data_IF_907716658051
#
_entry.id   IF_907716658051
#
_cell.length_a   1.000
_cell.length_b   1.000
_cell.length_c   1.000
_cell.angle_alpha   90.00
_cell.angle_beta   90.00
_cell.angle_gamma   90.00
#
_symmetry.space_group_name_H-M   'P 1'
#
loop_
_entity.id
_entity.type
_entity.pdbx_description
1 polymer ?
#
# COMPACT_ATOMS: atom_id res chain seq x y z
N UNK A 1 36.94 -14.06 -2.01
CA UNK A 1 37.25 -13.81 -0.68
C UNK A 1 35.94 -13.54 0.24
N UNK A 2 36.61 -14.37 1.23
CA UNK A 2 35.41 -14.89 1.79
C UNK A 2 35.27 -14.95 3.44
N UNK A 3 34.43 -14.00 3.75
CA UNK A 3 34.49 -13.02 5.65
C UNK A 3 32.95 -14.67 6.32
N UNK A 4 33.95 -15.34 6.78
CA UNK A 4 33.59 -15.99 8.22
C UNK A 4 34.59 -15.22 8.66
N UNK A 5 34.54 -14.75 9.86
CA UNK A 5 34.62 -14.90 11.39
C UNK A 5 34.59 -14.05 12.31
N UNK A 6 33.52 -13.97 13.44
CA UNK A 6 33.81 -13.79 14.66
C UNK A 6 32.33 -13.82 15.33
N UNK A 7 31.23 -14.56 15.89
CA UNK A 7 30.56 -14.08 17.54
C UNK A 7 30.70 -15.75 17.80
N UNK A 8 32.07 -14.93 19.43
CA UNK A 8 32.05 -16.53 19.86
C UNK A 8 30.77 -16.41 21.17
N UNK A 9 30.38 -17.79 21.53
CA UNK A 9 29.38 -18.13 22.55
C UNK A 9 30.22 -17.41 23.85
N UNK A 10 29.43 -16.89 24.69
CA UNK A 10 29.34 -17.05 25.95
C UNK A 10 28.34 -17.54 26.72
N UNK A 11 28.47 -18.99 27.26
CA UNK A 11 27.73 -19.45 28.42
C UNK A 11 27.59 -18.50 29.71
N UNK A 12 26.01 -17.94 30.44
CA UNK A 12 25.33 -18.09 31.75
C UNK A 12 24.97 -17.31 31.70
N UNK A 13 23.51 -17.00 31.59
CA UNK A 13 22.72 -17.54 33.02
C UNK A 13 21.25 -17.45 32.51
N UNK A 14 20.50 -18.56 32.86
CA UNK A 14 19.41 -18.64 33.07
C UNK A 14 18.99 -17.77 34.24
N UNK A 15 17.53 -17.06 34.05
CA UNK A 15 17.00 -16.52 35.17
C UNK A 15 15.85 -16.34 35.10
N UNK A 16 15.28 -17.02 35.73
CA UNK A 16 13.93 -17.68 35.14
C UNK A 16 13.09 -16.29 35.50
N UNK A 17 11.95 -16.04 34.09
CA UNK A 17 10.96 -14.80 34.40
C UNK A 17 9.88 -15.89 33.92
N UNK A 18 9.04 -16.24 35.44
CA UNK A 18 7.10 -16.91 35.08
C UNK A 18 6.64 -15.79 35.42
N UNK A 19 6.37 -15.61 34.15
CA UNK A 19 5.32 -13.92 34.26
C UNK A 19 4.30 -14.99 33.59
N UNK A 20 2.97 -15.67 34.49
CA UNK A 20 1.80 -16.01 34.20
C UNK A 20 1.06 -15.10 34.83
N UNK A 21 0.76 -13.99 33.44
CA UNK A 21 -0.85 -13.41 34.05
C UNK A 21 -0.72 -12.44 32.22
N UNK A 22 -2.11 -12.63 31.96
CA UNK A 22 -2.65 -12.44 31.05
C UNK A 22 -2.46 -13.14 29.52
N UNK A 23 -2.34 -14.48 29.22
CA UNK A 23 -2.43 -15.05 27.96
C UNK A 23 -3.97 -15.05 27.32
N UNK A 24 -4.68 -14.40 27.13
CA UNK A 24 -5.83 -14.42 27.16
C UNK A 24 -7.01 -13.49 26.94
N UNK A 25 -6.72 -12.61 25.99
CA UNK A 25 -7.64 -11.64 25.41
C UNK A 25 -7.83 -10.97 23.89
N UNK A 26 -6.91 -11.55 22.83
CA UNK A 26 -7.34 -11.59 21.63
C UNK A 26 -7.93 -13.58 21.00
N UNK A 27 -8.93 -13.43 21.00
CA UNK A 27 -9.39 -15.10 20.52
C UNK A 27 -9.11 -15.17 19.06
N UNK A 28 -8.16 -13.97 18.05
CA UNK A 28 -8.51 -14.08 16.63
C UNK A 28 -7.02 -13.72 15.84
N UNK A 29 -6.30 -14.11 16.52
CA UNK A 29 -5.02 -14.95 15.71
C UNK A 29 -4.39 -15.83 15.67
N UNK A 30 -4.95 -16.57 14.85
CA UNK A 30 -4.46 -17.35 14.18
C UNK A 30 -2.99 -17.39 13.97
N UNK A 31 -2.61 -19.30 13.83
CA UNK A 31 -1.66 -19.68 14.65
C UNK A 31 0.00 -19.00 13.68
N UNK A 32 -0.23 -18.71 12.97
CA UNK A 32 0.99 -17.89 11.73
C UNK A 32 1.79 -16.91 12.24
N UNK A 33 1.74 -16.12 13.56
CA UNK A 33 2.58 -14.96 13.86
C UNK A 33 3.04 -14.91 15.11
N UNK A 34 2.36 -16.64 16.04
CA UNK A 34 2.61 -16.83 17.07
C UNK A 34 4.08 -16.43 17.73
N UNK A 35 5.42 -16.76 17.03
CA UNK A 35 6.70 -16.58 17.43
C UNK A 35 7.06 -15.40 17.94
N UNK A 36 6.83 -14.39 17.90
CA UNK A 36 7.67 -13.20 17.28
C UNK A 36 6.65 -11.95 18.37
N UNK A 37 6.58 -12.46 19.80
CA UNK A 37 6.08 -11.67 21.00
C UNK A 37 6.34 -11.83 21.98
N UNK A 38 7.34 -10.51 22.62
CA UNK A 38 7.53 -10.17 23.81
C UNK A 38 6.93 -9.02 23.76
N UNK A 39 6.11 -8.75 24.72
CA UNK A 39 5.05 -7.47 25.12
C UNK A 39 5.48 -6.85 26.52
N UNK A 40 5.95 -5.06 26.16
CA UNK A 40 5.72 -4.02 27.55
C UNK A 40 4.99 -3.17 26.14
N UNK A 41 4.12 -2.69 26.51
CA UNK A 41 3.23 -1.62 26.36
C UNK A 41 3.84 -0.03 26.68
N UNK A 42 4.48 0.64 25.79
CA UNK A 42 4.94 2.33 25.90
C UNK A 42 4.54 3.06 24.84
N UNK A 43 4.97 2.33 23.08
CA UNK A 43 5.19 3.51 22.52
C UNK A 43 4.17 3.55 21.25
N UNK A 44 3.73 4.79 20.52
CA UNK A 44 2.77 4.76 19.38
C UNK A 44 3.14 3.50 18.34
N UNK A 45 4.21 3.72 18.14
CA UNK A 45 5.01 2.39 17.50
C UNK A 45 4.58 1.13 17.51
N UNK A 46 4.72 0.62 18.84
CA UNK A 46 4.05 -0.54 19.03
C UNK A 46 2.55 -0.70 18.95
N UNK A 47 1.82 0.08 18.77
CA UNK A 47 0.34 0.08 18.91
C UNK A 47 0.59 -0.08 17.31
N UNK A 48 0.77 0.60 16.31
CA UNK A 48 0.87 0.25 15.05
C UNK A 48 1.22 -0.99 14.68
N UNK A 49 2.79 -1.38 14.88
CA UNK A 49 2.76 -3.15 14.96
C UNK A 49 1.80 -3.61 15.01
N UNK A 50 1.32 -3.79 15.84
CA UNK A 50 0.14 -4.79 16.44
C UNK A 50 -0.96 -4.65 15.48
N UNK A 51 -1.28 -3.49 15.69
CA UNK A 51 -2.47 -3.20 14.65
C UNK A 51 -2.06 -4.34 13.27
N UNK A 52 -1.42 -3.51 12.13
CA UNK A 52 -1.02 -4.11 10.99
C UNK A 52 -1.10 -5.50 10.93
N UNK A 53 -0.21 -5.90 12.12
CA UNK A 53 -0.08 -7.95 12.24
C UNK A 53 -1.81 -8.31 12.42
N UNK A 54 -2.67 -7.74 12.98
CA UNK A 54 -4.29 -8.37 13.56
C UNK A 54 -4.59 -7.92 11.97
N UNK A 55 -4.56 -6.49 10.96
CA UNK A 55 -5.36 -6.45 10.00
C UNK A 55 -4.92 -7.44 9.20
N UNK A 56 -3.62 -7.72 8.88
CA UNK A 56 -3.02 -8.58 7.92
C UNK A 56 -3.77 -10.21 8.48
N UNK A 57 -3.64 -10.95 9.86
CA UNK A 57 -4.42 -11.52 9.77
C UNK A 57 -5.86 -12.06 9.68
N UNK A 58 -6.42 -11.19 9.99
CA UNK A 58 -7.17 -10.81 9.28
C UNK A 58 -8.29 -11.09 8.02
N UNK A 59 -6.95 -10.21 7.22
CA UNK A 59 -7.54 -10.01 5.79
C UNK A 59 -6.66 -11.31 5.00
N UNK A 60 -5.93 -12.17 5.20
CA UNK A 60 -5.01 -13.37 4.87
C UNK A 60 -6.21 -14.57 5.42
N UNK A 61 -7.02 -14.31 6.28
CA UNK A 61 -8.07 -15.47 7.07
C UNK A 61 -9.11 -15.20 5.91
N UNK A 62 -9.96 -13.88 5.78
CA UNK A 62 -10.90 -13.63 5.09
C UNK A 62 -10.55 -14.19 3.45
N UNK A 63 -9.71 -14.66 2.65
CA UNK A 63 -9.06 -14.67 1.42
C UNK A 63 -8.98 -16.26 1.68
N UNK A 64 -8.86 -17.09 2.56
CA UNK A 64 -8.57 -18.12 3.10
C UNK A 64 -10.26 -18.79 3.12
N UNK A 65 -10.91 -17.73 4.01
CA UNK A 65 -12.60 -18.27 4.15
C UNK A 65 -13.06 -18.18 2.57
N UNK A 66 -13.44 -17.29 1.76
CA UNK A 66 -13.12 -16.64 0.68
C UNK A 66 -13.22 -17.65 -0.46
N UNK A 67 -11.54 -17.72 -0.73
CA UNK A 67 -11.12 -19.26 -1.55
C UNK A 67 -10.91 -19.88 -1.40
N UNK A 68 -11.70 -21.07 -2.01
CA UNK A 68 -11.58 -22.28 -1.82
C UNK A 68 -9.52 -23.49 -2.32
N UNK A 69 -8.90 -22.58 -3.41
CA UNK A 69 -7.81 -22.88 -3.52
C UNK A 69 -7.16 -22.37 -3.14
N UNK A 70 -6.83 -21.46 -2.02
CA UNK A 70 -6.00 -20.82 -1.30
C UNK A 70 -5.65 -21.18 0.19
N UNK A 71 -4.48 -21.52 0.22
CA UNK A 71 -3.93 -22.14 1.36
C UNK A 71 -3.33 -20.98 2.25
N UNK A 72 -3.91 -20.84 3.01
CA UNK A 72 -2.44 -19.78 4.02
C UNK A 72 -1.59 -20.39 4.44
N UNK A 73 -1.20 -21.72 4.68
CA UNK A 73 0.00 -22.22 5.29
C UNK A 73 0.34 -22.14 4.41
N UNK A 74 0.31 -22.88 3.09
CA UNK A 74 1.49 -22.86 2.21
C UNK A 74 2.51 -21.18 2.34
N UNK A 75 1.34 -20.09 2.55
CA UNK A 75 2.43 -19.17 2.27
C UNK A 75 3.46 -18.66 3.39
N UNK A 76 3.49 -19.75 4.37
CA UNK A 76 4.90 -20.04 5.50
C UNK A 76 6.14 -19.98 4.70
N UNK A 77 6.20 -20.57 3.37
CA UNK A 77 7.32 -21.24 2.69
C UNK A 77 7.76 -20.15 2.03
N UNK A 78 6.97 -19.25 1.70
CA UNK A 78 7.45 -18.44 -0.06
C UNK A 78 7.56 -17.36 0.92
N UNK A 79 9.25 -17.37 0.57
CA UNK A 79 10.10 -16.25 0.60
C UNK A 79 9.89 -15.51 0.25
N UNK A 80 9.36 -14.72 -1.24
CA UNK A 80 9.27 -13.83 -1.86
C UNK A 80 7.69 -13.03 -1.12
N UNK A 81 6.72 -13.71 -0.75
CA UNK A 81 5.64 -13.29 0.03
C UNK A 81 5.89 -12.82 1.39
N UNK A 82 6.91 -13.78 2.18
CA UNK A 82 7.09 -13.31 3.22
C UNK A 82 8.25 -11.74 3.34
N UNK A 83 9.06 -11.63 2.52
CA UNK A 83 9.44 -10.17 2.06
C UNK A 83 8.50 -9.25 1.89
N UNK A 84 7.61 -9.97 1.12
CA UNK A 84 6.56 -8.53 0.83
C UNK A 84 5.76 -8.31 2.22
N UNK A 85 5.50 -8.79 3.21
CA UNK A 85 4.74 -8.56 4.76
C UNK A 85 6.01 -7.96 4.97
N UNK A 86 7.20 -8.38 5.57
CA UNK A 86 8.35 -7.96 6.12
C UNK A 86 8.38 -6.37 5.92
N UNK A 87 8.63 -6.60 4.93
CA UNK A 87 8.12 -4.72 3.87
C UNK A 87 7.23 -3.91 4.23
N UNK A 88 6.27 -4.41 3.97
CA UNK A 88 4.90 -3.95 4.26
C UNK A 88 5.06 -3.59 5.71
N UNK A 89 5.20 -4.31 6.81
CA UNK A 89 4.97 -4.06 8.33
C UNK A 89 6.14 -2.87 8.33
N UNK A 90 6.72 -3.06 7.65
CA UNK A 90 8.12 -1.80 8.03
C UNK A 90 7.87 -0.43 7.53
N UNK A 91 7.53 -0.56 6.35
CA UNK A 91 6.75 0.82 5.63
C UNK A 91 5.36 1.47 6.62
N UNK A 92 4.35 0.42 7.55
CA UNK A 92 3.24 0.36 8.15
C UNK A 92 3.69 1.20 9.48
N UNK A 93 4.62 0.94 10.17
CA UNK A 93 5.18 1.55 11.61
C UNK A 93 5.46 2.99 11.39
N UNK A 94 6.08 3.47 10.19
CA UNK A 94 6.83 4.72 10.29
C UNK A 94 5.71 5.55 9.79
N UNK A 95 4.44 5.26 9.11
CA UNK A 95 3.67 6.02 8.62
C UNK A 95 2.23 6.30 9.27
N UNK A 96 2.04 7.38 9.40
CA UNK A 96 0.29 7.59 10.03
C UNK A 96 -0.39 7.61 9.07
N UNK A 97 -0.23 8.16 7.86
CA UNK A 97 -1.18 8.30 6.65
C UNK A 97 -2.23 6.78 6.47
N UNK A 98 -3.43 6.79 6.55
CA UNK A 98 -3.97 6.18 6.50
C UNK A 98 -4.67 5.18 4.84
N UNK A 99 -4.43 6.17 3.83
CA UNK A 99 -4.00 5.80 2.98
C UNK A 99 -3.00 4.78 2.15
N UNK A 100 -1.86 4.83 2.96
CA UNK A 100 -0.60 4.13 2.87
C UNK A 100 -0.76 2.71 3.56
N UNK A 101 -1.23 3.07 4.46
CA UNK A 101 -1.75 1.26 5.45
C UNK A 101 -2.56 0.67 4.55
N UNK A 102 -4.00 1.31 4.08
CA UNK A 102 -4.66 0.13 3.08
C UNK A 102 -4.34 -0.02 1.95
N UNK A 103 -3.18 0.56 1.37
CA UNK A 103 -2.43 0.57 0.40
C UNK A 103 -1.32 -0.95 0.67
N UNK A 104 -0.74 -0.60 1.64
CA UNK A 104 0.18 -1.90 1.73
C UNK A 104 -0.61 -3.11 2.34
N UNK A 105 -1.85 -3.57 3.20
CA UNK A 105 -2.74 -4.08 3.42
C UNK A 105 -2.88 -4.95 2.11
N UNK A 106 -3.61 -4.15 1.12
CA UNK A 106 -3.66 -4.33 -0.43
C UNK A 106 -2.84 -5.04 -0.76
N UNK A 107 -1.56 -4.50 -0.92
CA UNK A 107 -0.23 -5.12 -1.64
C UNK A 107 0.21 -6.58 -0.85
N UNK A 108 0.04 -6.97 0.32
CA UNK A 108 0.24 -8.24 0.92
C UNK A 108 -0.77 -9.10 0.18
N UNK A 109 -2.04 -8.46 0.83
CA UNK A 109 -3.60 -9.12 0.38
C UNK A 109 -3.41 -10.13 -1.41
N UNK A 110 -2.96 -8.69 -2.40
CA UNK A 110 -2.53 -9.02 -3.95
C UNK A 110 -1.49 -10.33 -3.95
N UNK A 111 -0.37 -9.85 -3.13
CA UNK A 111 0.86 -11.09 -3.10
C UNK A 111 0.82 -12.25 -2.54
N UNK A 112 -0.36 -12.72 -1.98
CA UNK A 112 -0.76 -13.97 -1.46
C UNK A 112 -1.87 -14.79 -2.97
N UNK A 113 -1.55 -14.04 -3.92
CA UNK A 113 -2.34 -14.82 -4.86
C UNK A 113 -1.75 -15.15 -6.13
N UNK A 114 -2.29 -16.19 -6.21
CA UNK A 114 -1.95 -16.85 -7.60
C UNK A 114 -1.36 -16.38 -8.79
N UNK A 115 -2.01 -15.17 -9.24
CA UNK A 115 -1.82 -14.20 -10.15
C UNK A 115 -1.41 -12.86 -9.82
N UNK A 116 -0.66 -12.93 -9.14
CA UNK A 116 0.23 -11.76 -8.38
C UNK A 116 1.30 -11.59 -9.56
N UNK A 117 1.44 -10.01 -9.44
CA UNK A 117 2.54 -9.51 -10.03
C UNK A 117 3.88 -9.85 -9.65
N UNK A 118 5.45 -10.50 -10.49
CA UNK A 118 6.12 -10.47 -9.87
C UNK A 118 6.61 -10.26 -9.11
N UNK A 119 7.65 -11.02 -8.42
CA UNK A 119 8.30 -10.25 -7.12
C UNK A 119 9.12 -8.68 -7.16
N UNK A 120 10.28 -8.74 -8.42
CA UNK A 120 10.62 -7.61 -8.61
C UNK A 120 9.65 -6.63 -8.53
N UNK A 121 8.48 -6.49 -9.01
CA UNK A 121 7.60 -5.48 -9.56
C UNK A 121 6.95 -5.43 -8.08
N UNK A 122 6.91 -6.11 -7.43
CA UNK A 122 6.04 -6.02 -5.86
C UNK A 122 6.95 -5.32 -4.86
N UNK A 123 8.45 -5.60 -4.90
CA UNK A 123 9.20 -5.28 -4.33
C UNK A 123 9.68 -3.49 -4.59
N UNK A 124 9.14 -3.23 -6.00
CA UNK A 124 9.35 -2.19 -6.44
C UNK A 124 8.29 -1.01 -6.48
N UNK A 125 6.77 -1.67 -6.04
CA UNK A 125 6.28 -0.69 -6.05
C UNK A 125 5.62 -1.09 -4.35
N UNK A 126 5.97 -1.50 -3.40
CA UNK A 126 6.39 -1.64 -2.18
C UNK A 126 7.18 -0.27 -1.50
N UNK A 127 8.35 -0.34 -2.52
CA UNK A 127 9.44 1.13 -2.12
C UNK A 127 8.33 2.08 -3.22
N UNK A 128 7.66 1.93 -4.18
CA UNK A 128 7.13 3.43 -4.50
C UNK A 128 5.91 4.07 -3.32
N UNK A 129 5.14 2.98 -2.35
CA UNK A 129 4.74 2.91 -1.94
C UNK A 129 5.26 3.96 -0.24
N UNK A 130 6.53 3.21 0.38
CA UNK A 130 7.02 4.08 0.85
C UNK A 130 7.47 5.12 1.05
N UNK A 131 8.11 6.05 -0.45
CA UNK A 131 8.17 7.29 -0.60
C UNK A 131 7.11 8.23 -1.25
N UNK A 132 6.05 7.34 -1.52
CA UNK A 132 5.08 8.16 -0.98
C UNK A 132 4.06 8.78 -0.47
N UNK A 133 4.01 10.12 -0.54
CA UNK A 133 3.18 10.61 0.25
C UNK A 133 1.11 10.32 -0.11
N UNK A 134 0.09 11.16 0.92
CA UNK A 134 -1.39 10.53 0.47
C UNK A 134 -1.51 11.18 -1.16
N UNK A 135 -1.15 11.98 -1.84
CA UNK A 135 -1.55 12.75 -2.83
C UNK A 135 -0.63 12.07 -3.70
N UNK A 136 0.24 11.49 -3.90
CA UNK A 136 0.67 10.67 -5.02
C UNK A 136 -0.59 9.83 -5.26
N UNK A 137 -0.96 8.63 -3.83
CA UNK A 137 -1.82 7.91 -4.06
C UNK A 137 -3.38 8.56 -4.90
N UNK A 138 -3.99 9.93 -3.85
CA UNK A 138 -5.27 10.44 -4.34
C UNK A 138 -5.16 10.77 -5.98
N UNK A 139 -4.34 11.47 -6.09
CA UNK A 139 -3.96 11.75 -7.67
C UNK A 139 -3.95 10.51 -8.79
N UNK A 140 -3.02 10.00 -8.05
CA UNK A 140 -2.95 8.46 -9.61
C UNK A 140 -4.15 7.83 -9.23
N UNK A 141 -5.26 7.42 -8.18
CA UNK A 141 -6.32 7.01 -8.37
C UNK A 141 -7.11 7.74 -9.12
N UNK A 142 -7.65 9.20 -8.89
CA UNK A 142 -8.23 9.76 -9.79
C UNK A 142 -7.74 9.70 -11.11
N UNK A 143 -6.41 10.01 -11.66
CA UNK A 143 -6.10 9.71 -12.70
C UNK A 143 -6.50 8.85 -13.58
N UNK A 144 -6.55 7.80 -12.80
CA UNK A 144 -6.71 6.14 -13.60
C UNK A 144 -8.25 6.14 -14.27
N UNK A 145 -8.92 6.97 -13.57
CA UNK A 145 -10.98 7.12 -14.45
C UNK A 145 -10.97 8.52 -13.69
N UNK A 146 -10.70 9.65 -14.54
CA UNK A 146 -11.28 10.70 -13.94
C UNK A 146 -12.87 11.07 -14.00
N UNK A 147 -13.29 10.43 -14.86
CA UNK A 147 -14.41 10.22 -15.62
C UNK A 147 -15.77 9.81 -14.32
N UNK A 148 -15.18 8.71 -13.95
CA UNK A 148 -16.35 7.98 -13.29
C UNK A 148 -15.97 8.05 -11.49
N UNK A 149 -14.83 8.53 -11.54
CA UNK A 149 -14.67 9.44 -9.95
C UNK A 149 -15.41 10.70 -10.11
N UNK A 150 -15.53 11.78 -10.97
CA UNK A 150 -16.46 12.50 -11.25
C UNK A 150 -17.51 12.34 -10.76
N UNK A 151 -18.36 11.64 -11.55
CA UNK A 151 -19.61 10.89 -11.65
C UNK A 151 -19.54 10.49 -10.49
N UNK A 152 -19.22 9.44 -9.48
CA UNK A 152 -19.41 9.13 -8.47
C UNK A 152 -19.66 10.27 -7.13
N UNK A 153 -18.82 11.66 -7.59
CA UNK A 153 -18.49 12.73 -6.69
C UNK A 153 -19.62 13.88 -6.95
N UNK A 154 -20.82 13.45 -7.65
CA UNK A 154 -21.83 13.93 -8.04
C UNK A 154 -21.30 15.31 -9.17
N UNK A 155 -19.88 15.25 -9.32
CA UNK A 155 -19.58 16.45 -10.20
C UNK A 155 -19.48 15.96 -11.82
N UNK A 156 -20.44 17.43 -12.33
CA UNK A 156 -20.13 17.57 -14.11
C UNK A 156 -18.87 18.10 -14.18
N UNK A 157 -18.27 18.22 -15.36
CA UNK A 157 -17.88 19.11 -16.26
C UNK A 157 -18.24 19.81 -17.29
N UNK A 158 -19.01 20.69 -17.22
CA UNK A 158 -19.94 21.64 -18.13
C UNK A 158 -18.89 22.28 -19.11
N UNK A 159 -17.43 22.21 -19.54
CA UNK A 159 -16.54 22.96 -20.43
C UNK A 159 -16.08 21.73 -21.47
N UNK A 160 -16.83 23.05 -22.33
CA UNK A 160 -15.88 22.29 -24.04
C UNK A 160 -14.52 22.20 -23.87
N UNK A 161 -13.81 23.01 -23.08
CA UNK A 161 -12.06 23.14 -23.02
C UNK A 161 -11.89 22.99 -21.90
N UNK A 162 -10.50 22.77 -21.67
CA UNK A 162 -9.60 23.15 -20.29
C UNK A 162 -8.42 22.00 -20.31
N UNK A 163 -8.18 21.92 -18.90
CA UNK A 163 -6.82 21.23 -18.37
C UNK A 163 -7.35 19.86 -17.56
N UNK A 164 -6.59 19.14 -17.62
CA UNK A 164 -6.79 17.75 -16.53
C UNK A 164 -6.61 18.67 -14.90
N UNK A 165 -5.72 19.49 -14.81
CA UNK A 165 -5.55 20.71 -13.47
C UNK A 165 -6.83 20.82 -13.06
N UNK A 166 -7.28 21.81 -13.99
CA UNK A 166 -8.88 21.57 -13.58
C UNK A 166 -9.68 21.02 -13.25
N UNK A 167 -9.92 19.59 -13.37
CA UNK A 167 -10.57 18.50 -13.72
C UNK A 167 -10.30 17.90 -11.86
N UNK A 168 -8.53 17.98 -11.67
CA UNK A 168 -7.90 17.84 -10.50
C UNK A 168 -8.48 18.67 -9.57
N UNK A 169 -8.56 20.08 -10.13
CA UNK A 169 -8.71 21.41 -8.39
C UNK A 169 -10.31 20.94 -7.96
N UNK A 170 -11.19 20.46 -9.23
CA UNK A 170 -12.54 20.73 -9.08
C UNK A 170 -12.79 19.67 -7.95
N UNK A 171 -12.54 18.21 -8.14
CA UNK A 171 -12.22 16.94 -7.46
C UNK A 171 -12.10 17.43 -5.84
N UNK A 172 -10.51 18.26 -5.59
CA UNK A 172 -9.95 18.26 -4.84
C UNK A 172 -9.95 19.99 -4.32
N UNK A 173 -10.74 20.20 -3.46
CA UNK A 173 -10.69 21.86 -3.53
C UNK A 173 -9.54 22.23 -2.83
N UNK A 174 -8.55 21.30 -2.11
CA UNK A 174 -7.58 21.50 -1.31
C UNK A 174 -6.49 21.80 -2.06
N UNK A 175 -5.97 20.95 -3.36
CA UNK A 175 -5.18 21.51 -4.11
C UNK A 175 -5.47 22.97 -4.57
N UNK A 176 -6.40 23.54 -4.79
CA UNK A 176 -6.79 25.04 -4.93
C UNK A 176 -5.69 25.85 -5.00
N UNK A 177 -4.55 26.74 -5.61
CA UNK A 177 -3.29 27.24 -4.95
C UNK A 177 -2.01 26.78 -4.70
N UNK A 178 -2.22 25.21 -4.59
CA UNK A 178 -0.82 24.66 -4.62
C UNK A 178 -0.20 23.84 -5.95
N UNK A 179 -0.21 24.66 -6.63
CA UNK A 179 -0.02 24.35 -8.02
C UNK A 179 1.43 23.71 -8.21
N UNK A 180 2.51 24.31 -7.41
CA UNK A 180 3.98 23.65 -7.58
C UNK A 180 4.01 22.37 -6.89
N UNK A 181 3.05 21.95 -5.62
CA UNK A 181 2.91 20.65 -4.51
C UNK A 181 2.36 20.05 -5.81
N UNK A 182 1.13 20.31 -6.36
CA UNK A 182 0.93 19.46 -7.74
C UNK A 182 1.40 18.82 -9.01
N UNK A 183 2.48 19.66 -9.33
CA UNK A 183 3.16 20.14 -10.15
C UNK A 183 4.38 18.77 -9.69
N UNK A 184 5.09 18.75 -8.80
CA UNK A 184 5.72 17.72 -8.09
C UNK A 184 5.20 16.62 -7.59
N UNK A 185 4.01 16.27 -7.22
CA UNK A 185 3.41 15.24 -7.59
C UNK A 185 3.40 14.21 -8.67
N UNK A 186 3.15 15.37 -9.84
CA UNK A 186 2.31 14.84 -10.94
C UNK A 186 3.94 14.17 -11.39
N UNK A 187 5.03 15.08 -11.68
CA UNK A 187 6.44 14.94 -12.19
C UNK A 187 7.20 13.74 -11.60
N UNK A 188 6.61 13.08 -10.21
CA UNK A 188 7.09 12.03 -9.20
C UNK A 188 6.67 11.15 -10.28
N UNK A 189 5.41 10.77 -10.39
CA UNK A 189 4.13 9.90 -10.49
C UNK A 189 5.13 9.43 -11.92
N UNK A 190 5.03 10.65 -12.87
CA UNK A 190 5.55 10.30 -14.29
C UNK A 190 6.57 9.88 -14.32
N UNK A 191 7.88 10.19 -13.33
CA UNK A 191 8.88 9.71 -13.16
C UNK A 191 8.89 8.10 -13.26
N UNK A 192 8.16 7.99 -12.24
CA UNK A 192 8.73 6.49 -11.85
C UNK A 192 7.11 5.38 -12.99
N UNK A 193 7.05 6.26 -14.54
CA UNK A 193 6.22 5.99 -15.40
C UNK A 193 4.91 5.04 -14.90
N UNK A 194 4.48 5.94 -14.15
CA UNK A 194 2.99 5.94 -12.97
C UNK A 194 1.95 6.49 -13.96
N UNK A 195 2.42 7.45 -14.56
CA UNK A 195 0.99 8.18 -15.10
C UNK A 195 1.91 8.51 -16.83
N UNK A 196 1.42 8.68 -17.86
CA UNK A 196 1.66 8.78 -19.53
C UNK A 196 2.56 10.22 -19.45
N UNK A 197 2.01 11.31 -19.36
CA UNK A 197 1.79 12.71 -19.31
C UNK A 197 2.66 13.08 -17.89
N UNK A 198 3.32 14.40 -18.08
CA UNK A 198 4.18 15.02 -17.22
C UNK A 198 3.48 15.93 -16.51
N UNK A 199 3.64 16.97 -15.54
CA UNK A 199 2.89 18.05 -15.17
C UNK A 199 2.56 18.99 -16.21
N UNK A 200 3.23 18.72 -17.29
CA UNK A 200 2.71 20.12 -18.39
C UNK A 200 1.28 19.70 -18.95
N UNK A 201 0.65 18.32 -18.12
CA UNK A 201 -0.47 18.14 -18.67
C UNK A 201 -1.45 18.84 -17.94
N UNK A 202 -0.95 19.69 -16.69
CA UNK A 202 -1.89 20.49 -15.39
C UNK A 202 -2.49 21.58 -16.77
N UNK A 203 -1.61 21.95 -17.24
CA UNK A 203 -2.08 23.37 -17.69
C UNK A 203 -2.44 23.25 -19.52
N UNK A 204 -2.24 22.08 -19.87
CA UNK A 204 -2.44 21.88 -21.41
C UNK A 204 -3.78 22.31 -21.61
N UNK A 205 -4.13 22.92 -22.53
CA UNK A 205 -5.70 22.93 -23.14
C UNK A 205 -6.05 21.95 -24.14
N UNK A 206 -7.01 21.11 -24.11
CA UNK A 206 -7.57 20.07 -24.48
C UNK A 206 -8.96 20.24 -24.24
N UNK A 207 -9.90 19.52 -25.35
CA UNK A 207 -11.50 19.24 -25.21
C UNK A 207 -12.01 18.52 -24.04
N UNK A 208 -13.33 18.42 -24.06
CA UNK A 208 -13.83 17.80 -22.54
C UNK A 208 -13.38 16.09 -22.63
N UNK A 209 -13.78 15.46 -23.68
CA UNK A 209 -12.86 14.29 -23.55
C UNK A 209 -11.85 14.48 -22.93
N UNK A 210 -10.47 14.73 -23.25
CA UNK A 210 -9.23 14.66 -23.12
C UNK A 210 -9.35 15.40 -21.42
N UNK A 211 -10.19 15.97 -21.21
CA UNK A 211 -9.83 17.17 -19.50
C UNK A 211 -10.24 15.31 -18.97
N UNK A 212 -10.92 14.47 -18.85
CA UNK A 212 -11.70 13.43 -18.05
C UNK A 212 -11.08 12.20 -18.66
N UNK A 213 -10.29 11.99 -19.09
CA UNK A 213 -9.46 10.92 -20.27
C UNK A 213 -8.17 10.62 -19.18
N UNK A 214 -8.17 8.80 -18.89
CA UNK A 214 -7.04 8.25 -17.90
C UNK A 214 -6.23 8.97 -18.34
N UNK A 215 -5.09 9.14 -17.39
CA UNK A 215 -3.57 9.37 -17.69
C UNK A 215 -2.31 8.24 -17.26
N UNK A 216 -2.97 7.20 -16.31
CA UNK A 216 -2.33 6.10 -15.81
C UNK A 216 -1.57 5.31 -17.51
N UNK A 217 -0.47 4.93 -17.11
CA UNK A 217 0.24 4.04 -17.78
C UNK A 217 -0.22 2.68 -17.73
N UNK A 218 0.74 1.98 -18.21
CA UNK A 218 0.03 0.47 -18.51
C UNK A 218 1.12 0.00 -16.63
N UNK A 219 1.98 0.61 -16.38
CA UNK A 219 2.85 0.00 -15.24
C UNK A 219 1.92 0.70 -13.69
N UNK A 220 1.31 2.03 -13.93
CA UNK A 220 0.13 2.30 -13.41
C UNK A 220 -0.87 1.79 -12.61
N UNK A 221 -1.49 0.86 -14.39
CA UNK A 221 -2.57 0.08 -13.60
C UNK A 221 -2.03 -0.62 -13.10
N UNK A 222 -0.89 -1.39 -13.12
CA UNK A 222 -0.77 -2.59 -12.12
C UNK A 222 0.12 -2.17 -11.17
N UNK A 223 0.45 -0.96 -10.93
CA UNK A 223 0.65 -0.51 -9.31
C UNK A 223 -0.73 -0.61 -8.88
N UNK A 224 -1.59 0.09 -9.16
CA UNK A 224 -3.49 0.61 -8.80
C UNK A 224 -3.95 -0.90 -8.31
N UNK A 225 -3.34 -1.56 -9.31
CA UNK A 225 -4.33 -3.20 -9.29
C UNK A 225 -3.14 -3.82 -7.70
N UNK A 226 -1.96 -3.99 -8.12
CA UNK A 226 -1.77 -4.05 -6.60
C UNK A 226 -2.07 -3.38 -5.25
N UNK A 227 -2.47 -2.09 -5.17
CA UNK A 227 -2.66 -1.83 -4.04
C UNK A 227 -3.98 -1.65 -3.45
N UNK A 228 -4.87 -1.89 -4.21
CA UNK A 228 -6.65 -2.25 -4.36
C UNK A 228 -6.64 -3.33 -3.52
N UNK A 229 -7.83 -3.45 -3.12
CA UNK A 229 -8.68 -4.25 -2.49
C UNK A 229 -8.67 -5.38 -2.98
N UNK A 230 -7.90 -6.42 -3.53
CA UNK A 230 -8.51 -7.94 -4.25
C UNK A 230 -9.58 -8.01 -4.53
N UNK A 231 -10.19 -8.33 -6.14
CA UNK A 231 -11.04 -8.62 -6.67
C UNK A 231 -11.91 -9.35 -5.89
N UNK A 232 -11.18 -10.93 -5.38
CA UNK A 232 -11.66 -11.88 -4.57
C UNK A 232 -12.63 -11.18 -3.09
N UNK A 233 -12.12 -9.80 -2.93
CA UNK A 233 -12.59 -8.96 -1.29
C UNK A 233 -13.76 -8.41 -1.91
N UNK A 234 -13.93 -7.61 -2.91
CA UNK A 234 -14.36 -6.42 -3.69
C UNK A 234 -15.76 -6.97 -3.47
#
# INVERSE_FOLDING_TARGET
>A
MSIDDNFKNTKGDIVHATIKSTISAIPAVGGFLSEYFGLVVTSPAEKRKENILVMLDQRLNELNNKIETFDIYSLSNNEAFLSVVLQAINISIRTHQIEKRAALLNAVSNSALTNSIDENRQQMFLSFIDSFNEWHLKILFFLNDPKQNLQKAGHSIDLDKGSIGLVIFQYYPQLSGELEFTKLIMSDLYNRGLISKDSSDLHTIMGGSGMVASRTSALGKQFIQFINTPDELS
#
